data_IF_010802146331
#
_entry.id   IF_010802146331
#
_cell.length_a   1.000
_cell.length_b   1.000
_cell.length_c   1.000
_cell.angle_alpha   90.00
_cell.angle_beta   90.00
_cell.angle_gamma   90.00
#
_symmetry.space_group_name_H-M   'P 1'
#
loop_
_entity.id
_entity.type
_entity.pdbx_description
1 polymer ?
#
# COMPACT_ATOMS: atom_id res chain seq x y z
N UNK A 1 53.99 13.53 6.79
CA UNK A 1 54.74 14.36 7.65
C UNK A 1 53.53 16.09 7.71
N UNK A 2 52.99 16.32 8.85
CA UNK A 2 53.19 15.61 10.28
C UNK A 2 52.59 16.58 10.72
N UNK A 3 51.04 15.93 11.85
CA UNK A 3 50.41 17.08 12.67
C UNK A 3 51.29 17.84 13.83
N UNK A 4 50.32 19.19 14.19
CA UNK A 4 50.47 19.21 15.79
C UNK A 4 49.71 20.01 15.95
N UNK A 5 48.88 20.01 17.12
CA UNK A 5 47.92 21.32 17.91
C UNK A 5 47.97 22.54 17.72
N UNK A 6 46.41 23.11 17.95
CA UNK A 6 46.22 23.19 19.05
C UNK A 6 45.08 25.12 18.85
N UNK A 7 44.03 24.85 19.51
CA UNK A 7 43.32 24.36 20.41
C UNK A 7 42.75 25.40 21.68
N UNK A 8 41.61 24.67 22.83
CA UNK A 8 40.22 25.63 22.91
C UNK A 8 39.47 26.83 22.46
N UNK A 9 38.08 26.87 22.62
CA UNK A 9 37.61 26.43 23.89
C UNK A 9 36.49 27.79 24.39
N UNK A 10 35.62 28.11 24.55
CA UNK A 10 34.78 28.69 25.25
C UNK A 10 33.60 28.90 24.92
N UNK A 11 32.84 28.56 26.19
CA UNK A 11 31.40 28.76 26.38
C UNK A 11 30.89 29.80 27.27
N UNK A 12 29.86 30.87 26.53
CA UNK A 12 29.20 31.38 27.52
C UNK A 12 27.79 32.04 27.03
N UNK A 13 26.62 32.21 27.27
CA UNK A 13 25.59 33.19 26.88
C UNK A 13 25.64 34.52 27.54
N UNK A 14 24.99 35.56 26.59
CA UNK A 14 24.53 36.86 26.66
C UNK A 14 22.38 36.67 26.49
N UNK A 15 22.17 37.50 27.46
CA UNK A 15 20.66 37.20 27.25
C UNK A 15 20.15 38.75 27.38
N UNK A 16 18.70 39.22 27.27
CA UNK A 16 17.72 39.89 27.51
C UNK A 16 17.84 41.61 26.55
N UNK A 17 16.74 41.40 26.23
CA UNK A 17 15.54 42.77 27.06
C UNK A 17 14.05 42.14 26.13
N UNK A 18 13.25 41.65 26.70
CA UNK A 18 12.46 42.20 27.69
C UNK A 18 11.38 42.79 27.64
N UNK A 19 10.13 42.64 27.68
CA UNK A 19 9.03 43.85 27.80
C UNK A 19 7.68 42.92 28.53
N UNK A 20 7.12 43.57 29.29
CA UNK A 20 6.46 43.19 30.41
C UNK A 20 4.85 43.26 30.94
N UNK A 21 4.26 42.92 30.70
CA UNK A 21 2.80 42.36 31.67
C UNK A 21 1.80 41.62 31.36
N UNK A 22 1.70 41.05 32.39
CA UNK A 22 0.50 40.83 33.28
C UNK A 22 -0.67 41.16 32.56
N UNK A 23 -1.96 40.11 33.27
CA UNK A 23 -1.83 38.83 33.86
C UNK A 23 -3.24 38.29 35.02
N UNK A 24 -3.04 37.32 35.70
CA UNK A 24 -4.14 36.51 36.71
C UNK A 24 -5.54 36.20 36.40
N UNK A 25 -6.03 35.08 36.35
CA UNK A 25 -5.87 34.41 37.75
C UNK A 25 -6.28 33.20 37.29
N UNK A 26 -6.32 32.16 38.27
CA UNK A 26 -6.38 30.82 38.36
C UNK A 26 -7.54 30.97 39.94
N UNK A 27 -8.49 29.30 39.36
CA UNK A 27 -9.04 29.15 39.87
C UNK A 27 -9.20 27.14 40.15
N UNK A 28 -9.02 26.76 40.77
CA UNK A 28 -9.00 24.85 41.21
C UNK A 28 -9.81 24.63 42.07
N UNK A 29 -10.95 23.52 41.68
CA UNK A 29 -11.67 22.72 42.50
C UNK A 29 -12.11 21.48 41.79
N UNK A 30 -11.64 20.55 42.39
CA UNK A 30 -12.17 19.33 42.30
C UNK A 30 -13.15 18.35 42.78
N UNK A 31 -13.67 17.51 42.24
CA UNK A 31 -14.26 16.32 43.14
C UNK A 31 -15.01 15.14 41.94
N UNK A 32 -14.91 14.02 42.01
CA UNK A 32 -15.78 13.17 41.32
C UNK A 32 -17.14 12.74 42.26
N UNK A 33 -18.16 12.10 41.33
CA UNK A 33 -18.55 10.52 41.46
C UNK A 33 -20.22 10.30 40.64
N UNK A 34 -20.07 9.29 40.47
CA UNK A 34 -20.91 8.22 39.40
C UNK A 34 -22.52 8.41 39.71
N UNK A 35 -23.47 7.98 38.90
CA UNK A 35 -24.02 6.97 38.62
C UNK A 35 -25.06 7.00 37.22
N UNK A 36 -24.76 5.75 36.59
CA UNK A 36 -25.84 5.03 36.28
C UNK A 36 -26.98 5.51 35.37
N UNK A 37 -27.40 4.95 34.07
CA UNK A 37 -27.92 3.83 33.61
C UNK A 37 -28.65 4.31 32.62
N UNK A 38 -29.33 3.32 31.40
CA UNK A 38 -29.53 1.84 31.23
C UNK A 38 -29.24 1.36 30.07
N UNK A 39 -28.54 0.34 29.41
CA UNK A 39 -28.01 -0.44 28.44
C UNK A 39 -29.73 -0.27 27.21
N UNK A 40 -28.94 -0.41 25.86
CA UNK A 40 -29.89 -1.33 25.40
C UNK A 40 -29.16 -2.29 24.15
N UNK A 41 -28.54 -3.22 24.64
CA UNK A 41 -28.16 -4.26 24.27
C UNK A 41 -29.05 -5.18 23.18
N UNK A 42 -28.79 -5.20 22.21
CA UNK A 42 -29.23 -6.35 21.06
C UNK A 42 -28.14 -7.38 20.45
N UNK A 43 -27.74 -8.41 21.50
CA UNK A 43 -26.65 -9.12 20.89
C UNK A 43 -27.28 -9.91 19.35
N UNK A 44 -26.44 -9.47 18.12
CA UNK A 44 -26.67 -10.22 17.14
C UNK A 44 -25.41 -11.27 16.85
N UNK A 45 -25.41 -11.98 17.55
CA UNK A 45 -24.31 -13.19 17.44
C UNK A 45 -24.05 -13.62 15.86
N UNK A 46 -22.87 -13.47 15.12
CA UNK A 46 -22.67 -13.95 14.04
C UNK A 46 -21.17 -14.22 14.80
N UNK A 47 -20.68 -15.61 14.79
CA UNK A 47 -19.16 -16.30 15.10
C UNK A 47 -18.34 -16.13 13.63
N UNK A 48 -17.03 -15.79 13.64
CA UNK A 48 -16.32 -16.17 12.94
C UNK A 48 -16.07 -15.56 11.09
N UNK A 49 -14.49 -16.08 11.04
CA UNK A 49 -13.91 -15.52 9.54
C UNK A 49 -13.87 -14.46 9.19
N UNK A 50 -13.03 -14.16 8.29
CA UNK A 50 -11.98 -13.47 7.52
C UNK A 50 -12.31 -11.59 7.32
N UNK A 51 -11.33 -10.91 7.72
CA UNK A 51 -11.37 -9.17 7.45
C UNK A 51 -11.25 -9.43 6.07
N UNK A 52 -12.20 -9.19 5.04
CA UNK A 52 -12.32 -9.41 3.86
C UNK A 52 -11.93 -7.78 3.27
N UNK A 53 -10.66 -7.73 2.54
CA UNK A 53 -10.11 -6.68 2.01
C UNK A 53 -11.13 -5.51 1.47
N UNK A 54 -10.42 -4.43 1.28
CA UNK A 54 -11.35 -3.37 -0.16
C UNK A 54 -11.59 -3.64 -0.94
N UNK A 55 -12.53 -3.87 -1.90
CA UNK A 55 -12.73 -4.89 -3.14
C UNK A 55 -11.92 -3.71 -4.01
N UNK A 56 -11.41 -4.15 -5.38
CA UNK A 56 -11.30 -3.70 -6.83
C UNK A 56 -12.41 -3.16 -7.19
N UNK A 57 -10.99 -1.62 -7.94
CA UNK A 57 -12.39 -0.85 -8.16
C UNK A 57 -12.34 0.61 -6.77
N UNK A 58 -11.74 -0.11 -5.20
CA UNK A 58 -12.09 1.02 -4.35
C UNK A 58 -10.29 1.64 -3.96
N UNK A 59 -10.89 2.51 -3.90
CA UNK A 59 -9.31 3.68 -3.45
C UNK A 59 -9.43 3.24 -1.70
N UNK A 60 -7.76 2.74 -1.28
CA UNK A 60 -7.18 2.57 0.11
C UNK A 60 -6.39 3.43 0.28
N UNK A 61 -6.21 4.09 1.54
CA UNK A 61 -5.11 4.35 1.92
C UNK A 61 -4.00 3.53 2.28
N UNK A 62 -2.87 3.75 1.68
CA UNK A 62 -1.68 2.69 2.34
C UNK A 62 -0.50 3.78 3.00
N UNK A 63 -0.11 2.65 4.21
CA UNK A 63 1.66 2.84 4.59
C UNK A 63 2.45 2.17 4.39
N UNK A 64 3.48 3.06 4.92
CA UNK A 64 4.41 1.97 4.44
C UNK A 64 5.96 2.92 5.40
N UNK A 65 7.48 2.94 5.65
CA UNK A 65 8.57 2.73 5.95
C UNK A 65 8.88 4.28 5.58
N UNK A 66 8.22 5.28 5.95
CA UNK A 66 8.47 6.68 5.26
C UNK A 66 7.28 6.96 4.29
N UNK A 67 6.36 6.49 3.93
CA UNK A 67 6.07 6.62 2.84
C UNK A 67 4.20 6.75 3.14
N UNK A 68 3.61 7.36 2.61
CA UNK A 68 1.89 7.04 2.40
C UNK A 68 1.28 7.61 1.11
N UNK A 69 0.37 6.87 0.75
CA UNK A 69 -0.17 6.81 -0.76
C UNK A 69 -1.75 6.30 -0.64
N UNK A 70 -2.93 6.88 -1.41
CA UNK A 70 -3.72 6.36 -1.66
C UNK A 70 -3.96 5.27 -3.15
N UNK A 71 -3.72 4.10 -3.09
CA UNK A 71 -4.10 3.28 -4.07
C UNK A 71 -5.59 2.61 -4.43
N UNK A 72 -5.47 2.66 -5.57
CA UNK A 72 -6.62 1.88 -6.45
C UNK A 72 -6.29 1.06 -7.33
N UNK A 73 -6.66 -0.43 -7.12
CA UNK A 73 -6.63 -1.48 -7.92
C UNK A 73 -7.75 -1.42 -8.92
N UNK A 74 -7.48 -1.61 -10.61
CA UNK A 74 -9.14 -1.36 -10.92
C UNK A 74 -9.46 -2.56 -11.62
N UNK A 75 -10.93 -2.76 -11.73
CA UNK A 75 -12.07 -3.99 -11.89
C UNK A 75 -11.58 -5.19 -13.03
N UNK A 76 -10.86 -4.36 -13.97
CA UNK A 76 -10.64 -5.06 -15.64
C UNK A 76 -9.62 -5.05 -15.65
N UNK A 77 -8.91 -6.09 -15.18
CA UNK A 77 -7.75 -6.34 -15.77
C UNK A 77 -7.87 -6.97 -17.13
N UNK A 78 -6.52 -6.99 -17.84
CA UNK A 78 -6.89 -7.65 -19.69
C UNK A 78 -5.90 -8.54 -19.48
N UNK A 79 -5.79 -9.40 -20.28
CA UNK A 79 -4.67 -10.68 -20.83
C UNK A 79 -3.92 -9.81 -21.86
N UNK A 80 -2.61 -10.06 -22.27
CA UNK A 80 -1.77 -9.62 -23.06
C UNK A 80 -0.70 -10.83 -23.54
N UNK A 81 -1.10 -10.86 -24.86
CA UNK A 81 -0.41 -12.12 -25.24
C UNK A 81 1.29 -11.40 -26.92
N UNK A 82 2.14 -12.05 -26.22
CA UNK A 82 3.09 -11.95 -27.08
C UNK A 82 4.16 -12.76 -27.34
N UNK A 83 5.08 -12.93 -27.63
CA UNK A 83 6.22 -14.05 -27.99
C UNK A 83 7.10 -13.54 -26.82
N UNK A 84 7.37 -12.34 -26.24
CA UNK A 84 8.48 -12.29 -25.23
C UNK A 84 7.30 -11.97 -23.52
N UNK A 85 6.02 -12.32 -23.72
CA UNK A 85 5.34 -12.07 -22.85
C UNK A 85 3.90 -12.45 -22.82
N UNK A 86 2.76 -13.39 -21.94
CA UNK A 86 1.75 -14.30 -22.56
C UNK A 86 2.03 -14.33 -20.26
N UNK A 87 0.64 -13.67 -20.39
CA UNK A 87 -0.35 -13.37 -18.75
C UNK A 87 -1.13 -12.10 -18.70
N UNK A 88 -0.98 -11.68 -17.35
CA UNK A 88 -2.15 -10.81 -16.93
C UNK A 88 -1.61 -9.43 -16.69
N UNK A 89 -2.47 -8.38 -17.26
CA UNK A 89 -2.09 -6.61 -17.02
C UNK A 89 -3.31 -6.37 -15.84
N UNK A 90 -2.74 -6.07 -14.79
CA UNK A 90 -3.95 -5.48 -13.82
C UNK A 90 -3.73 -3.90 -13.90
N UNK A 91 -4.64 -2.75 -14.11
CA UNK A 91 -4.34 -1.49 -14.00
C UNK A 91 -4.33 -0.98 -12.71
N UNK A 92 -3.26 -0.28 -12.26
CA UNK A 92 -3.13 0.55 -10.64
C UNK A 92 -3.07 1.81 -10.72
N UNK A 93 -3.62 3.39 -10.23
CA UNK A 93 -3.50 3.85 -9.55
C UNK A 93 -3.48 4.95 -8.55
N UNK A 94 -2.04 5.45 -7.90
CA UNK A 94 -1.57 5.49 -6.93
C UNK A 94 -1.31 6.98 -7.49
N UNK A 95 -2.15 7.45 -5.67
CA UNK A 95 -2.28 9.14 -5.64
C UNK A 95 -0.93 9.25 -3.88
N UNK A 96 0.52 9.94 -4.17
CA UNK A 96 1.38 9.80 -3.14
C UNK A 96 1.57 11.25 -2.45
N UNK A 97 0.34 11.01 -1.11
CA UNK A 97 0.74 11.82 0.00
C UNK A 97 1.81 11.93 0.54
N UNK A 98 3.05 11.45 0.56
CA UNK A 98 3.93 11.56 1.58
C UNK A 98 5.08 10.96 1.14
N UNK A 99 6.64 11.00 0.97
CA UNK A 99 7.80 9.67 0.63
C UNK A 99 7.53 9.65 -0.98
N UNK A 100 7.83 8.31 -0.93
CA UNK A 100 8.49 7.49 -1.83
C UNK A 100 7.83 6.23 -1.89
N UNK A 101 6.57 5.79 -2.93
CA UNK A 101 6.47 4.54 -2.85
C UNK A 101 7.31 3.20 -3.42
N UNK A 102 7.67 2.47 -3.37
CA UNK A 102 8.00 1.15 -3.75
C UNK A 102 6.77 0.58 -4.75
N UNK A 103 6.85 1.42 -6.08
CA UNK A 103 5.49 0.36 -6.51
C UNK A 103 5.94 -0.67 -7.54
N UNK A 104 7.48 -1.29 -7.39
CA UNK A 104 7.77 -2.12 -8.50
C UNK A 104 6.96 -3.08 -8.89
N UNK A 105 6.94 -4.04 -9.95
CA UNK A 105 6.05 -5.16 -10.56
C UNK A 105 5.74 -6.03 -9.59
N UNK A 106 7.50 -6.60 -8.88
CA UNK A 106 7.67 -7.52 -7.85
C UNK A 106 7.85 -7.61 -6.51
N UNK A 107 6.73 -6.27 -6.18
CA UNK A 107 6.27 -5.80 -4.70
C UNK A 107 5.00 -6.13 -4.93
N UNK A 108 4.26 -6.50 -5.89
CA UNK A 108 2.63 -6.84 -6.13
C UNK A 108 2.64 -8.59 -6.43
N UNK A 109 1.43 -8.84 -5.67
CA UNK A 109 1.03 -10.26 -6.07
C UNK A 109 -0.10 -10.80 -6.10
N UNK A 110 -0.27 -11.71 -7.25
CA UNK A 110 -2.00 -11.80 -7.47
C UNK A 110 -2.45 -13.41 -7.00
N UNK A 111 -3.56 -13.72 -6.08
CA UNK A 111 -3.22 -15.07 -5.24
C UNK A 111 -4.75 -15.72 -6.80
N UNK A 112 -4.47 -16.86 -6.48
CA UNK A 112 -5.60 -17.41 -6.73
C UNK A 112 -6.53 -18.56 -6.21
N UNK A 113 -7.18 -18.77 -6.64
CA UNK A 113 -8.77 -19.22 -5.86
C UNK A 113 -8.09 -20.72 -5.37
N UNK A 114 -6.64 -21.50 -5.76
CA UNK A 114 -6.36 -22.44 -5.66
C UNK A 114 -5.16 -22.32 -4.26
N UNK A 115 -5.20 -21.44 -3.99
CA UNK A 115 -3.55 -20.54 -3.16
C UNK A 115 -2.74 -20.52 -3.63
N UNK A 116 -2.55 -20.04 -4.66
CA UNK A 116 -1.38 -19.76 -5.12
C UNK A 116 -0.92 -18.45 -5.12
N UNK A 117 0.46 -17.75 -5.31
CA UNK A 117 0.40 -16.89 -5.12
C UNK A 117 1.59 -16.35 -6.62
N UNK A 118 1.30 -15.50 -7.23
CA UNK A 118 2.15 -14.91 -8.72
C UNK A 118 2.33 -13.94 -7.98
N UNK A 119 3.86 -13.46 -8.17
CA UNK A 119 4.49 -12.24 -8.24
C UNK A 119 4.61 -11.45 -9.37
N UNK A 120 4.15 -10.55 -8.96
CA UNK A 120 4.45 -8.98 -10.68
C UNK A 120 5.43 -9.55 -11.14
N UNK A 121 6.55 -9.04 -12.34
CA UNK A 121 6.89 -9.12 -12.56
C UNK A 121 7.56 -7.79 -14.09
N UNK A 122 8.40 -6.89 -14.08
CA UNK A 122 9.29 -6.24 -14.81
C UNK A 122 9.53 -6.63 -16.25
N UNK A 123 8.60 -6.17 -17.46
CA UNK A 123 8.82 -6.71 -18.41
C UNK A 123 8.51 -5.61 -19.72
N UNK A 124 10.30 -6.17 -20.75
CA UNK A 124 10.46 -4.41 -21.55
C UNK A 124 9.56 -4.44 -22.26
N UNK A 125 8.70 -5.12 -22.84
CA UNK A 125 7.81 -5.34 -23.97
C UNK A 125 6.24 -4.73 -23.68
N UNK A 126 5.75 -4.48 -21.95
CA UNK A 126 4.44 -3.78 -21.40
C UNK A 126 5.49 -2.41 -21.25
N UNK A 127 4.59 -1.08 -21.81
CA UNK A 127 4.81 -0.02 -21.71
C UNK A 127 4.25 0.53 -20.73
N UNK A 128 4.70 0.29 -19.41
CA UNK A 128 4.24 0.89 -18.46
C UNK A 128 4.68 1.67 -17.96
N UNK A 129 4.32 2.98 -16.86
CA UNK A 129 4.90 3.88 -16.05
C UNK A 129 5.26 3.63 -14.91
N UNK A 130 5.03 2.68 -14.75
CA UNK A 130 5.04 1.84 -12.71
C UNK A 130 6.33 0.58 -13.39
N UNK A 131 7.44 1.63 -12.69
CA UNK A 131 8.65 0.39 -13.05
C UNK A 131 9.48 0.35 -11.59
N UNK A 132 10.75 0.13 -11.97
CA UNK A 132 11.44 -0.50 -10.88
C UNK A 132 11.90 0.27 -9.79
N UNK A 133 11.59 1.67 -10.05
CA UNK A 133 11.76 3.20 -9.50
C UNK A 133 10.98 3.52 -8.33
N UNK A 134 10.86 3.81 -7.34
CA UNK A 134 9.97 4.72 -6.21
C UNK A 134 9.54 5.96 -7.10
N UNK A 135 7.98 5.93 -6.30
CA UNK A 135 7.31 7.41 -6.91
C UNK A 135 7.20 8.08 -6.05
N UNK A 136 7.80 9.48 -6.32
CA UNK A 136 7.12 10.45 -5.45
C UNK A 136 5.72 11.49 -5.57
N UNK A 137 5.43 11.09 -6.52
CA UNK A 137 4.00 12.11 -7.31
C UNK A 137 2.65 10.50 -7.65
N UNK A 138 1.76 11.64 -7.96
CA UNK A 138 0.62 10.69 -8.78
C UNK A 138 1.10 9.65 -9.91
N UNK A 139 0.82 8.39 -10.13
CA UNK A 139 0.94 7.76 -10.94
C UNK A 139 -0.02 6.48 -11.57
N UNK A 140 -0.13 6.80 -12.58
CA UNK A 140 -1.11 5.27 -13.25
C UNK A 140 -0.37 4.69 -14.20
N UNK A 141 -0.50 3.20 -14.41
CA UNK A 141 -0.40 2.02 -15.15
C UNK A 141 -0.43 0.85 -14.84
N UNK A 142 0.03 0.33 -14.83
CA UNK A 142 -0.30 -1.57 -15.72
C UNK A 142 1.12 -2.61 -14.51
N UNK A 143 0.34 -3.22 -13.62
CA UNK A 143 0.99 -4.28 -13.43
C UNK A 143 1.27 -5.71 -13.77
N UNK A 144 2.69 -6.26 -14.60
CA UNK A 144 1.97 -7.38 -15.19
C UNK A 144 2.14 -8.59 -14.78
N UNK A 145 1.91 -9.64 -14.44
CA UNK A 145 1.71 -10.85 -14.32
C UNK A 145 2.06 -12.22 -15.32
N UNK A 146 3.28 -12.60 -14.98
CA UNK A 146 3.26 -13.83 -15.68
C UNK A 146 3.66 -14.93 -15.38
N UNK A 147 3.61 -16.12 -15.66
CA UNK A 147 3.65 -17.44 -15.96
C UNK A 147 4.82 -17.86 -16.52
N UNK A 148 5.46 -17.38 -16.96
CA UNK A 148 6.28 -17.55 -17.85
C UNK A 148 7.12 -18.92 -18.20
N UNK A 149 7.08 -19.67 -16.76
CA UNK A 149 7.38 -21.48 -17.17
C UNK A 149 6.21 -22.06 -16.67
N UNK A 150 5.10 -21.63 -16.05
CA UNK A 150 3.86 -22.32 -15.23
C UNK A 150 2.76 -22.27 -16.20
N UNK A 151 2.05 -23.12 -15.56
CA UNK A 151 0.71 -23.01 -15.36
C UNK A 151 -0.37 -22.23 -14.99
N UNK A 152 0.21 -21.46 -13.67
CA UNK A 152 -0.24 -20.49 -12.78
C UNK A 152 -1.17 -19.48 -13.35
N UNK A 153 -1.09 -18.89 -14.45
CA UNK A 153 -2.04 -18.48 -15.49
C UNK A 153 -2.69 -18.92 -16.53
N UNK A 154 -2.89 -19.86 -16.40
CA UNK A 154 -3.66 -20.79 -17.34
C UNK A 154 -5.68 -20.66 -17.21
N UNK A 155 -6.15 -21.12 -18.34
CA UNK A 155 -7.62 -20.22 -18.69
C UNK A 155 -8.58 -21.43 -17.10
N UNK A 156 -8.12 -22.50 -16.82
CA UNK A 156 -8.57 -23.09 -15.65
C UNK A 156 -8.22 -22.10 -14.50
N UNK A 157 -7.45 -21.29 -14.30
CA UNK A 157 -7.24 -20.63 -12.85
C UNK A 157 -8.19 -19.53 -12.82
N UNK A 158 -8.40 -19.64 -11.34
CA UNK A 158 -9.51 -18.05 -10.88
C UNK A 158 -8.62 -17.27 -9.97
N UNK A 159 -8.61 -16.46 -10.22
CA UNK A 159 -8.20 -15.16 -9.14
C UNK A 159 -8.91 -14.29 -8.38
N UNK A 160 -8.59 -14.46 -7.14
CA UNK A 160 -9.39 -13.86 -6.10
C UNK A 160 -9.03 -12.54 -5.19
N UNK A 161 -7.74 -12.10 -5.58
CA UNK A 161 -7.53 -10.66 -4.62
C UNK A 161 -5.80 -10.34 -5.81
N UNK A 162 -5.45 -9.21 -5.39
CA UNK A 162 -4.44 -8.58 -6.37
C UNK A 162 -3.71 -7.68 -4.44
N UNK A 163 -2.74 -8.12 -4.27
CA UNK A 163 -1.83 -7.42 -3.09
C UNK A 163 -0.60 -6.87 -3.47
N UNK A 164 -0.44 -5.98 -2.20
CA UNK A 164 1.07 -5.15 -2.37
C UNK A 164 1.81 -5.56 -1.12
N UNK A 165 3.08 -5.51 -1.28
CA UNK A 165 4.15 -6.14 -0.44
C UNK A 165 4.74 -4.91 -0.18
N UNK A 166 5.82 -4.76 1.38
CA UNK A 166 6.57 -3.85 1.70
C UNK A 166 7.81 -4.50 0.70
N UNK A 167 7.88 -5.57 0.24
CA UNK A 167 9.23 -6.05 -0.57
C UNK A 167 9.05 -7.40 -1.24
N UNK A 168 9.59 -7.68 -2.34
CA UNK A 168 9.19 -8.72 -3.38
C UNK A 168 9.10 -10.30 -2.42
N UNK A 169 10.08 -10.32 -1.09
CA UNK A 169 10.55 -11.54 -0.73
C UNK A 169 9.26 -11.25 1.11
N UNK A 170 8.79 -10.17 1.14
CA UNK A 170 7.61 -10.10 1.91
C UNK A 170 6.55 -11.52 2.07
N UNK A 171 6.19 -11.99 3.20
CA UNK A 171 4.99 -12.91 2.94
C UNK A 171 3.51 -12.15 3.42
N UNK A 172 3.66 -11.05 3.79
CA UNK A 172 2.79 -10.19 4.67
C UNK A 172 2.40 -8.92 3.48
N UNK A 173 1.10 -9.18 3.23
CA UNK A 173 1.23 -7.82 2.18
C UNK A 173 0.55 -6.26 3.36
N UNK A 174 1.00 -5.82 2.67
CA UNK A 174 0.61 -3.81 3.57
C UNK A 174 -1.00 -3.72 2.91
N UNK A 175 -1.06 -3.96 1.72
CA UNK A 175 -2.38 -3.62 1.26
C UNK A 175 -3.31 -5.00 0.63
N UNK A 176 -4.49 -5.13 0.39
CA UNK A 176 -5.28 -6.07 -0.56
C UNK A 176 -6.15 -5.57 -0.92
N UNK A 177 -6.81 -5.76 -2.56
CA UNK A 177 -7.82 -5.99 -2.92
C UNK A 177 -8.61 -6.96 -3.89
N UNK A 178 -9.77 -7.28 -3.20
CA UNK A 178 -10.28 -8.00 -3.07
C UNK A 178 -11.41 -8.36 -4.77
N UNK A 179 -11.00 -9.58 -5.64
CA UNK A 179 -12.51 -9.79 -6.79
C UNK A 179 -13.69 -9.65 -6.21
N UNK A 180 -14.85 -9.18 -6.33
CA UNK A 180 -16.44 -9.26 -6.09
C UNK A 180 -16.74 -10.79 -6.28
N UNK A 181 -15.90 -11.18 -7.04
CA UNK A 181 -15.88 -12.53 -7.54
C UNK A 181 -15.38 -13.60 -8.04
N UNK A 182 -14.37 -14.84 -7.92
CA UNK A 182 -13.36 -15.36 -8.29
C UNK A 182 -12.78 -14.82 -9.84
N UNK A 183 -12.04 -14.15 -9.95
CA UNK A 183 -12.29 -13.96 -11.83
C UNK A 183 -11.41 -14.91 -12.64
N UNK A 184 -12.27 -15.73 -13.31
CA UNK A 184 -11.87 -16.89 -13.82
C UNK A 184 -10.89 -16.38 -15.28
N UNK A 185 -9.45 -16.66 -15.07
CA UNK A 185 -8.73 -16.08 -16.05
C UNK A 185 -8.93 -16.36 -18.08
N UNK A 186 -9.67 -17.22 -18.04
CA UNK A 186 -10.19 -17.57 -19.52
C UNK A 186 -11.53 -15.96 -19.94
N UNK A 187 -12.04 -15.78 -19.17
CA UNK A 187 -12.70 -14.78 -19.20
C UNK A 187 -12.43 -13.31 -18.99
N UNK A 188 -11.14 -13.00 -19.06
CA UNK A 188 -10.28 -11.50 -18.82
C UNK A 188 -10.76 -10.99 -20.65
N UNK A 189 -10.93 -10.10 -20.93
CA UNK A 189 -10.55 -9.39 -22.14
C UNK A 189 -8.43 -9.24 -22.59
N UNK A 190 -8.67 -9.32 -24.21
CA UNK A 190 -7.33 -9.33 -24.68
C UNK A 190 -6.95 -7.66 -24.38
N UNK A 191 -5.94 -7.46 -24.11
CA UNK A 191 -5.49 -5.89 -24.27
C UNK A 191 -6.06 -5.00 -25.63
N UNK A 192 -5.98 -4.26 -25.24
CA UNK A 192 -6.50 -3.23 -26.86
C UNK A 192 -4.87 -3.33 -27.19
N UNK A 193 -4.55 -3.17 -28.79
CA UNK A 193 -3.52 -3.35 -29.65
C UNK A 193 -3.54 -1.77 -29.80
#
# INVERSE_FOLDING_TARGET
MGLVLTGCGNDSSEDLAATTSQGVAATSTASAASTSSTAGAAAGTATDSAASGPRVGTAQKVSGDGWNATITVGENPTKHESFTFNGLLVPVSIDVESGSVPAAPSYWKVHTLSGRTIPGTSIGSVPTVIGDRPFDRAVEGLIPFSSYNSKDLADDVSITEVALYASSTANDPIARWEFPAPLAVRDIPPAAE
#
